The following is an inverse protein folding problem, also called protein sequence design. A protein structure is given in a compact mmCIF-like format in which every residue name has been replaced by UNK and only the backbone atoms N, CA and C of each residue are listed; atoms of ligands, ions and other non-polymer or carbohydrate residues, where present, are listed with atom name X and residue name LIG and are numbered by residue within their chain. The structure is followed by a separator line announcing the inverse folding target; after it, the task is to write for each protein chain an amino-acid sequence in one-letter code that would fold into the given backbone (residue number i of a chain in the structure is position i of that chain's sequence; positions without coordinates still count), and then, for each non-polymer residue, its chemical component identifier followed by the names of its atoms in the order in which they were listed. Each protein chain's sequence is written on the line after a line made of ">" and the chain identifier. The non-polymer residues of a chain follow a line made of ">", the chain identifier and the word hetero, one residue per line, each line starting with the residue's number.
data_IF_834093777462
#
_entry.id   IF_834093777462
#
_cell.length_a   1.000
_cell.length_b   1.000
_cell.length_c   1.000
_cell.angle_alpha   90.00
_cell.angle_beta   90.00
_cell.angle_gamma   90.00
#
_symmetry.space_group_name_H-M   'P 1'
#
loop_
_entity.id
_entity.type
_entity.pdbx_description
1 polymer ?
#
# COMPACT_ATOMS: atom_id res chain seq x y z
N UNK A 1 15.57 -8.46 65.37
CA UNK A 1 15.75 -8.74 63.82
C UNK A 1 14.86 -8.96 62.83
N UNK A 2 14.30 -10.23 62.88
CA UNK A 2 13.67 -10.84 62.20
C UNK A 2 12.41 -10.09 61.20
N UNK A 3 12.05 -9.32 61.40
CA UNK A 3 11.13 -8.10 60.82
C UNK A 3 11.95 -7.44 59.53
N UNK A 4 13.19 -6.96 60.07
CA UNK A 4 14.14 -6.49 58.93
C UNK A 4 14.29 -7.52 57.80
N UNK A 5 15.01 -8.74 58.26
CA UNK A 5 15.06 -9.84 57.15
C UNK A 5 14.20 -9.94 56.33
N UNK A 6 12.66 -10.06 56.87
CA UNK A 6 11.74 -10.23 56.05
C UNK A 6 11.73 -9.13 54.96
N UNK A 7 11.42 -7.99 55.33
CA UNK A 7 11.93 -6.37 54.20
C UNK A 7 13.00 -6.46 53.51
N UNK A 8 14.20 -7.34 53.74
CA UNK A 8 14.62 -7.37 52.78
C UNK A 8 14.66 -8.45 51.88
N UNK A 9 14.16 -9.49 52.23
CA UNK A 9 13.41 -10.98 51.35
C UNK A 9 12.49 -10.02 50.61
N UNK A 10 11.05 -9.61 50.86
CA UNK A 10 10.50 -8.69 49.97
C UNK A 10 11.02 -7.94 49.34
N UNK A 11 11.96 -7.38 49.37
CA UNK A 11 12.50 -6.43 48.21
C UNK A 11 13.34 -7.25 47.11
N UNK A 12 13.84 -8.39 47.38
CA UNK A 12 14.36 -9.01 46.26
C UNK A 12 13.18 -10.24 45.90
N UNK A 13 12.27 -9.87 46.21
CA UNK A 13 11.08 -10.70 44.94
C UNK A 13 10.99 -9.45 44.08
N UNK A 14 10.94 -8.30 44.25
CA UNK A 14 10.15 -7.35 43.82
C UNK A 14 11.29 -6.66 42.59
N UNK A 15 12.96 -7.34 43.00
CA UNK A 15 13.86 -7.13 41.42
C UNK A 15 13.98 -8.05 40.87
N UNK A 16 12.98 -9.24 40.63
CA UNK A 16 13.07 -10.03 39.27
C UNK A 16 12.23 -10.22 38.96
N UNK A 17 11.17 -8.95 38.14
CA UNK A 17 10.29 -8.76 37.19
C UNK A 17 10.97 -7.56 36.50
N UNK A 18 12.14 -7.58 36.23
CA UNK A 18 12.68 -6.58 35.25
C UNK A 18 12.60 -7.39 33.81
N UNK A 19 11.30 -6.86 32.76
CA UNK A 19 11.50 -6.82 31.60
C UNK A 19 12.55 -6.38 30.86
N UNK A 20 13.35 -7.00 30.25
CA UNK A 20 14.56 -6.52 29.21
C UNK A 20 13.97 -6.06 27.70
N UNK A 21 14.24 -4.74 27.50
CA UNK A 21 13.95 -4.30 26.45
C UNK A 21 14.54 -4.40 25.81
N UNK A 22 14.42 -5.36 23.98
CA UNK A 22 14.80 -5.64 22.85
C UNK A 22 15.33 -4.21 22.19
N UNK A 23 16.61 -3.76 21.89
CA UNK A 23 16.78 -2.76 20.96
C UNK A 23 17.15 -3.13 19.98
N UNK A 24 16.31 -2.73 18.59
CA UNK A 24 16.97 -2.69 17.26
C UNK A 24 17.32 -1.80 16.45
N UNK A 25 18.46 -1.35 16.30
CA UNK A 25 19.28 -0.44 15.62
C UNK A 25 19.78 -0.78 13.90
N UNK A 26 20.11 0.41 13.32
CA UNK A 26 20.24 0.36 12.23
C UNK A 26 20.44 1.76 11.11
N UNK A 27 20.55 1.38 10.10
CA UNK A 27 20.63 2.09 8.99
C UNK A 27 19.68 1.54 7.72
N UNK A 28 18.74 2.64 7.41
CA UNK A 28 18.04 2.12 6.20
C UNK A 28 18.56 3.11 4.82
N UNK A 29 18.87 2.36 3.61
CA UNK A 29 19.60 3.10 2.16
C UNK A 29 18.58 2.53 1.19
N UNK A 30 18.68 3.26 -0.03
CA UNK A 30 18.53 3.11 -1.15
C UNK A 30 19.11 2.43 -1.46
N UNK A 31 18.81 0.96 -2.46
CA UNK A 31 19.16 -0.48 -2.83
C UNK A 31 20.36 0.14 -4.23
N UNK A 32 19.83 1.08 -5.13
CA UNK A 32 20.44 1.45 -6.06
C UNK A 32 21.28 2.55 -5.84
N UNK A 33 20.82 3.59 -5.62
CA UNK A 33 21.90 5.13 -4.87
C UNK A 33 22.76 4.76 -4.00
N UNK A 34 22.32 4.29 -3.00
CA UNK A 34 23.16 3.98 -1.78
C UNK A 34 22.83 5.07 -0.46
N UNK A 35 22.17 6.12 -1.08
CA UNK A 35 21.57 6.98 -0.12
C UNK A 35 20.86 6.78 0.67
N UNK A 36 21.06 7.65 2.23
CA UNK A 36 19.90 7.15 3.78
C UNK A 36 18.77 7.59 2.94
N UNK A 37 17.72 7.10 3.54
CA UNK A 37 16.97 7.18 3.61
C UNK A 37 16.03 7.63 4.58
N UNK A 38 15.29 8.82 4.75
CA UNK A 38 14.84 9.64 5.97
C UNK A 38 13.19 9.29 5.53
N UNK A 39 12.57 9.05 7.09
CA UNK A 39 10.81 9.04 6.84
C UNK A 39 10.55 7.88 6.96
N UNK A 40 11.85 6.84 7.03
CA UNK A 40 10.85 4.89 6.53
C UNK A 40 10.59 4.30 7.77
N UNK A 41 9.15 4.10 7.60
CA UNK A 41 8.99 3.64 9.11
C UNK A 41 8.79 2.27 9.15
N UNK A 42 9.48 1.54 10.56
CA UNK A 42 9.81 0.88 11.00
C UNK A 42 8.94 -0.29 11.78
N UNK A 43 7.69 -1.00 11.20
CA UNK A 43 7.22 -2.05 12.48
C UNK A 43 7.49 -3.33 13.02
N UNK A 44 6.98 -3.19 13.99
CA UNK A 44 6.94 -4.49 14.27
C UNK A 44 5.47 -5.63 14.02
N UNK A 45 5.70 -6.41 13.49
CA UNK A 45 4.55 -7.43 13.01
C UNK A 45 3.52 -7.71 13.71
N UNK A 46 2.24 -7.63 13.54
CA UNK A 46 1.40 -7.63 14.97
C UNK A 46 0.93 -6.63 15.59
N UNK A 47 1.92 -5.61 16.11
CA UNK A 47 2.35 -4.55 17.21
C UNK A 47 2.02 -3.39 16.18
N UNK A 48 1.35 -2.29 17.45
CA UNK A 48 1.43 -0.97 16.94
C UNK A 48 2.45 -0.31 17.14
N UNK A 49 3.59 -0.94 17.71
CA UNK A 49 4.85 -0.13 18.22
C UNK A 49 5.94 -0.65 16.73
N UNK A 50 6.43 0.97 16.77
CA UNK A 50 7.54 1.26 15.32
C UNK A 50 8.17 2.26 15.89
N UNK A 51 9.04 2.54 14.76
CA UNK A 51 10.41 3.87 15.05
C UNK A 51 10.00 4.21 13.23
N UNK A 52 10.81 5.59 13.29
CA UNK A 52 10.66 6.19 11.96
C UNK A 52 12.45 6.32 11.77
N UNK A 53 12.90 6.26 10.32
CA UNK A 53 14.29 6.77 10.49
C UNK A 53 14.43 8.94 10.33
N UNK A 54 15.49 8.70 10.90
CA UNK A 54 16.33 10.11 11.07
C UNK A 54 16.88 10.65 9.54
N UNK A 55 17.23 12.07 9.49
CA UNK A 55 17.91 12.53 8.43
C UNK A 55 19.04 11.73 7.62
N UNK A 56 19.72 10.71 8.72
CA UNK A 56 20.94 10.37 8.01
C UNK A 56 20.30 9.17 7.76
N UNK A 57 19.18 8.33 7.46
CA UNK A 57 18.64 7.17 7.42
C UNK A 57 18.75 6.28 8.72
N UNK A 58 19.10 6.52 9.77
CA UNK A 58 19.66 5.71 11.36
C UNK A 58 18.03 5.46 11.87
N UNK A 59 17.88 4.73 12.47
CA UNK A 59 16.87 4.04 13.64
C UNK A 59 17.40 3.63 14.44
N UNK A 60 16.35 3.53 15.43
CA UNK A 60 16.15 3.06 16.90
C UNK A 60 14.88 2.08 17.51
N UNK A 61 14.40 1.32 17.11
CA UNK A 61 13.13 0.47 17.54
C UNK A 61 13.58 -0.25 18.75
N UNK A 62 12.72 0.22 20.15
CA UNK A 62 12.84 -0.18 20.93
C UNK A 62 11.43 -1.31 21.61
N UNK A 63 11.58 -2.89 21.71
CA UNK A 63 10.78 -3.21 21.40
C UNK A 63 10.45 -4.70 23.40
N UNK A 64 9.70 -4.25 23.71
CA UNK A 64 9.32 -5.04 24.87
C UNK A 64 9.08 -6.47 24.46
N UNK A 65 9.81 -7.46 23.68
CA UNK A 65 9.94 -8.74 23.66
C UNK A 65 10.97 -9.45 23.34
N UNK A 66 11.06 -10.49 23.58
CA UNK A 66 12.24 -11.20 23.02
C UNK A 66 12.33 -11.76 21.25
N UNK A 67 13.47 -12.01 21.22
CA UNK A 67 13.18 -12.84 19.97
C UNK A 67 13.01 -14.25 19.51
N UNK A 68 12.52 -14.89 18.70
CA UNK A 68 12.57 -13.84 17.27
C UNK A 68 11.25 -13.32 16.78
N UNK A 69 11.36 -12.07 15.98
CA UNK A 69 10.41 -11.70 16.07
C UNK A 69 10.51 -10.78 14.14
N UNK A 70 9.27 -10.34 13.45
CA UNK A 70 9.64 -9.89 12.21
C UNK A 70 9.30 -8.18 12.62
N UNK A 71 10.42 -7.54 11.85
CA UNK A 71 9.81 -5.98 11.56
C UNK A 71 9.53 -5.75 10.10
N UNK A 72 8.50 -4.76 9.85
CA UNK A 72 8.23 -4.75 8.36
C UNK A 72 8.65 -3.28 8.11
N UNK A 73 9.73 -3.19 7.01
CA UNK A 73 10.14 -1.66 6.84
C UNK A 73 9.26 -1.46 5.48
N UNK A 74 8.82 -0.08 5.45
CA UNK A 74 7.74 0.39 4.16
C UNK A 74 7.79 2.14 4.62
N UNK A 75 8.29 2.33 3.10
CA UNK A 75 8.11 4.03 3.05
C UNK A 75 7.57 4.31 1.49
N UNK A 76 7.05 5.22 1.31
CA UNK A 76 6.49 5.86 0.09
C UNK A 76 7.27 5.27 -1.17
N UNK A 77 6.71 4.55 -2.33
CA UNK A 77 7.80 4.52 -3.65
C UNK A 77 8.86 3.25 -3.65
N UNK A 78 8.19 2.75 -2.06
CA UNK A 78 9.62 1.02 -1.96
C UNK A 78 8.86 0.33 -2.16
N UNK A 79 9.63 -0.92 -2.32
CA UNK A 79 9.19 -2.37 -2.05
C UNK A 79 8.98 -2.81 -0.26
N UNK A 80 8.03 -3.20 0.31
CA UNK A 80 7.50 -3.66 1.71
C UNK A 80 8.83 -4.61 2.02
N UNK A 81 9.45 -4.48 2.91
CA UNK A 81 10.38 -5.64 3.11
C UNK A 81 10.23 -5.92 4.89
N UNK A 82 10.61 -7.37 4.95
CA UNK A 82 10.19 -7.92 6.12
C UNK A 82 11.43 -8.38 6.69
N UNK A 83 12.13 -8.29 7.75
CA UNK A 83 13.60 -8.98 8.42
C UNK A 83 13.10 -9.61 9.57
N UNK A 84 13.83 -10.90 9.86
CA UNK A 84 13.77 -11.06 11.44
C UNK A 84 14.72 -11.14 12.01
N UNK A 85 14.41 -10.45 12.89
CA UNK A 85 14.96 -10.38 14.46
C UNK A 85 15.41 -11.58 15.30
N UNK A 86 16.56 -11.97 15.19
CA UNK A 86 16.69 -12.93 15.60
C UNK A 86 17.45 -12.91 17.41
N UNK A 87 18.26 -11.61 17.70
CA UNK A 87 18.94 -11.42 18.79
C UNK A 87 18.31 -10.04 18.96
N UNK A 88 18.48 -10.02 20.57
CA UNK A 88 18.50 -9.01 21.71
C UNK A 88 19.72 -7.92 21.08
N UNK A 89 19.40 -6.50 20.61
CA UNK A 89 20.46 -5.77 20.56
C UNK A 89 21.26 -5.44 19.19
N UNK A 90 20.39 -6.54 18.36
CA UNK A 90 20.60 -6.78 16.74
C UNK A 90 21.03 -5.48 15.77
N UNK A 91 22.21 -4.83 15.56
CA UNK A 91 21.95 -4.36 14.50
C UNK A 91 21.70 -4.53 13.15
N UNK A 92 21.02 -4.18 12.38
CA UNK A 92 20.19 -4.63 11.17
C UNK A 92 20.58 -3.22 10.15
N UNK A 93 21.04 -3.55 9.27
CA UNK A 93 21.50 -2.30 8.51
C UNK A 93 20.24 -2.77 6.78
N UNK A 94 19.72 -2.18 6.49
CA UNK A 94 18.21 -2.37 5.43
C UNK A 94 18.36 -2.14 4.35
N UNK A 95 19.00 -1.98 3.20
CA UNK A 95 18.16 -1.69 1.46
C UNK A 95 16.98 -1.95 1.09
N UNK A 96 16.53 -0.71 0.86
CA UNK A 96 14.84 -1.05 0.19
C UNK A 96 15.22 -1.01 -1.40
N UNK A 97 14.42 -1.94 -1.71
CA UNK A 97 14.64 -1.71 -3.67
C UNK A 97 13.56 -0.55 -4.21
N UNK A 98 13.40 0.41 -4.61
CA UNK A 98 12.37 1.46 -5.43
C UNK A 98 11.08 0.02 -5.99
N UNK A 99 10.55 0.36 -5.28
CA UNK A 99 9.16 -0.06 -6.35
C UNK A 99 8.58 0.91 -7.41
N UNK A 100 9.59 0.26 -8.55
CA UNK A 100 8.90 0.97 -9.64
C UNK A 100 7.00 0.03 -10.27
N UNK A 101 6.50 0.19 -9.22
CA UNK A 101 5.28 0.07 -8.84
C UNK A 101 4.15 0.89 -10.09
N UNK A 102 4.36 0.22 -11.14
CA UNK A 102 3.03 1.37 -12.08
C UNK A 102 1.52 0.66 -11.12
N UNK A 103 1.43 2.25 -10.49
CA UNK A 103 0.29 1.95 -10.21
C UNK A 103 -0.76 1.35 -10.52
N UNK A 104 -1.61 0.20 -9.07
CA UNK A 104 -2.43 -0.66 -9.58
C UNK A 104 -3.61 0.25 -9.86
N UNK A 105 -4.40 -0.05 -11.15
CA UNK A 105 -5.09 0.91 -11.28
C UNK A 105 -6.24 0.10 -11.23
N UNK A 106 -6.87 1.17 -9.76
CA UNK A 106 -8.36 0.61 -9.47
C UNK A 106 -9.22 1.51 -10.29
N UNK A 107 -10.72 0.38 -10.88
CA UNK A 107 -11.45 0.78 -11.16
C UNK A 107 -12.82 0.89 -10.75
N UNK A 108 -13.39 2.18 -10.58
CA UNK A 108 -14.40 2.56 -9.78
C UNK A 108 -15.49 1.88 -10.71
N UNK A 109 -16.40 0.48 -10.35
CA UNK A 109 -17.19 0.02 -11.07
C UNK A 109 -18.62 0.48 -10.24
N UNK A 110 -19.38 0.43 -11.04
CA UNK A 110 -21.20 0.30 -10.21
C UNK A 110 -21.29 -0.25 -8.91
N UNK A 111 -20.46 -0.49 -8.53
CA UNK A 111 -20.45 -1.32 -7.20
C UNK A 111 -19.32 -0.35 -6.16
N UNK A 112 -20.08 -0.13 -4.57
CA UNK A 112 -19.61 0.95 -3.81
C UNK A 112 -18.42 0.57 -3.21
N UNK A 113 -17.86 -0.39 -3.19
CA UNK A 113 -16.96 -1.07 -3.01
C UNK A 113 -15.22 -1.58 -4.14
N UNK A 114 -13.93 -0.69 -3.96
CA UNK A 114 -13.22 -0.78 -5.01
C UNK A 114 -12.86 -2.35 -4.90
N UNK A 115 -12.66 -3.20 -5.95
CA UNK A 115 -12.36 -4.10 -6.62
C UNK A 115 -11.49 -4.01 -7.61
N UNK A 116 -10.26 -5.50 -7.30
CA UNK A 116 -9.22 -5.69 -8.62
C UNK A 116 -9.78 -5.86 -10.14
N UNK A 117 -9.79 -5.37 -11.07
CA UNK A 117 -10.42 -6.02 -11.98
C UNK A 117 -9.94 -7.59 -12.84
N UNK A 118 -8.97 -8.16 -11.89
CA UNK A 118 -8.64 -9.92 -11.83
C UNK A 118 -9.16 -10.52 -10.82
N UNK A 119 -9.96 -9.69 -10.31
CA UNK A 119 -11.10 -10.40 -8.81
C UNK A 119 -12.39 -10.41 -9.71
N UNK A 120 -12.89 -9.54 -9.93
CA UNK A 120 -14.32 -8.79 -10.48
C UNK A 120 -14.53 -10.50 -11.67
N UNK A 121 -16.03 -11.06 -11.23
CA UNK A 121 -16.70 -12.12 -12.04
C UNK A 121 -17.26 -11.59 -13.28
N UNK A 122 -17.11 -10.19 -13.76
CA UNK A 122 -17.56 -10.03 -14.96
C UNK A 122 -16.68 -8.73 -15.66
N UNK A 123 -16.86 -8.92 -16.49
CA UNK A 123 -16.01 -8.36 -17.87
C UNK A 123 -15.87 -7.06 -17.52
N UNK A 124 -14.45 -5.93 -17.61
CA UNK A 124 -14.41 -4.81 -17.58
C UNK A 124 -13.72 -4.06 -18.46
N UNK A 125 -13.73 -3.35 -19.53
CA UNK A 125 -12.88 -2.69 -20.28
C UNK A 125 -12.76 -1.11 -19.81
N UNK A 126 -11.17 -0.91 -20.18
CA UNK A 126 -11.05 0.18 -19.11
C UNK A 126 -9.95 0.85 -20.76
N UNK A 127 -10.16 2.00 -20.62
CA UNK A 127 -9.17 3.37 -21.29
C UNK A 127 -9.02 4.03 -20.43
N UNK A 128 -7.46 4.15 -20.47
CA UNK A 128 -6.68 5.19 -19.60
C UNK A 128 -6.37 6.26 -20.14
N UNK A 129 -5.80 6.97 -19.29
CA UNK A 129 -5.47 9.07 -19.75
C UNK A 129 -4.45 8.54 -21.42
N UNK A 130 -3.33 7.60 -21.03
CA UNK A 130 -2.36 7.54 -21.90
C UNK A 130 -2.82 7.04 -23.63
N UNK A 131 -3.86 5.93 -22.99
CA UNK A 131 -4.65 5.41 -24.38
C UNK A 131 -5.17 6.20 -24.98
N UNK A 132 -5.97 7.59 -24.23
CA UNK A 132 -6.83 8.39 -24.64
C UNK A 132 -6.29 9.51 -25.73
N UNK A 133 -4.90 9.46 -24.88
CA UNK A 133 -3.85 10.55 -25.65
C UNK A 133 -3.09 9.88 -26.74
N UNK A 134 -3.10 8.46 -27.18
CA UNK A 134 -2.31 8.19 -28.15
C UNK A 134 -3.48 7.42 -29.26
N UNK A 135 -4.98 7.65 -29.03
CA UNK A 135 -5.68 7.85 -30.05
C UNK A 135 -5.76 8.53 -31.12
N UNK A 136 -5.89 7.86 -32.03
CA UNK A 136 -5.84 8.61 -33.57
C UNK A 136 -7.38 9.82 -33.76
N UNK A 137 -8.36 9.15 -32.72
CA UNK A 137 -9.65 9.38 -32.52
C UNK A 137 -9.97 11.05 -32.56
N UNK A 138 -10.84 11.83 -33.30
CA UNK A 138 -11.28 13.40 -33.18
C UNK A 138 -11.67 13.62 -31.65
N UNK A 139 -12.14 12.58 -30.96
CA UNK A 139 -13.23 12.74 -29.58
C UNK A 139 -12.83 11.68 -28.73
N UNK A 140 -13.04 11.77 -27.20
CA UNK A 140 -13.02 10.17 -26.43
C UNK A 140 -14.34 9.53 -26.99
N UNK A 141 -15.33 9.61 -27.25
CA UNK A 141 -16.46 9.13 -27.28
C UNK A 141 -15.97 8.21 -28.77
N UNK A 142 -15.49 8.65 -29.73
CA UNK A 142 -15.02 7.78 -30.82
C UNK A 142 -13.70 7.29 -30.29
N UNK A 143 -13.22 7.23 -29.52
CA UNK A 143 -12.12 6.50 -28.30
C UNK A 143 -12.44 5.22 -28.40
N UNK A 144 -13.90 5.39 -27.39
CA UNK A 144 -14.11 4.30 -26.49
C UNK A 144 -14.79 3.67 -27.29
N UNK A 145 -15.24 3.37 -28.94
CA UNK A 145 -15.47 2.51 -29.78
C UNK A 145 -14.22 1.36 -30.26
N UNK A 146 -13.29 1.75 -29.68
CA UNK A 146 -12.44 0.91 -29.67
C UNK A 146 -12.33 -0.03 -28.46
N UNK A 147 -13.42 0.14 -27.90
CA UNK A 147 -13.22 -1.06 -26.44
C UNK A 147 -14.09 -2.35 -27.07
N UNK A 148 -13.73 -3.63 -26.52
CA UNK A 148 -14.23 -4.43 -26.68
C UNK A 148 -16.13 -4.49 -26.66
N UNK A 149 -16.82 -4.46 -27.25
CA UNK A 149 -18.38 -5.01 -27.55
C UNK A 149 -19.12 -2.92 -26.50
N UNK A 150 -18.64 -2.10 -26.85
CA UNK A 150 -18.60 -0.85 -26.93
C UNK A 150 -19.22 -0.28 -28.65
N UNK A 151 -20.32 0.33 -28.42
CA UNK A 151 -21.01 0.75 -29.74
C UNK A 151 -21.07 1.97 -29.97
N UNK A 152 -20.82 3.28 -30.33
CA UNK A 152 -21.14 4.55 -29.97
C UNK A 152 -22.21 5.49 -31.32
N UNK A 153 -23.30 5.32 -31.07
CA UNK A 153 -24.53 5.86 -31.84
C UNK A 153 -24.70 7.58 -32.16
N UNK A 154 -23.93 7.96 -33.04
CA UNK A 154 -24.33 10.00 -33.33
C UNK A 154 -25.90 9.91 -33.68
N UNK A 155 -26.51 10.80 -33.10
CA UNK A 155 -27.83 11.13 -33.52
C UNK A 155 -27.76 12.80 -34.03
N UNK A 156 -26.86 13.44 -33.63
CA UNK A 156 -26.22 14.62 -34.22
C UNK A 156 -24.90 15.15 -33.91
N UNK A 157 -24.43 16.16 -34.22
CA UNK A 157 -23.09 16.81 -34.01
C UNK A 157 -22.61 17.08 -32.64
N UNK A 158 -23.58 17.28 -31.97
CA UNK A 158 -23.38 17.12 -30.02
C UNK A 158 -23.92 16.28 -29.40
N UNK A 159 -24.44 14.41 -30.51
CA UNK A 159 -25.20 14.46 -29.55
C UNK A 159 -24.70 12.23 -29.46
N UNK A 160 -23.60 11.88 -28.93
CA UNK A 160 -23.05 10.97 -28.86
C UNK A 160 -23.68 9.69 -27.85
N UNK A 161 -24.30 8.56 -28.23
CA UNK A 161 -24.61 7.40 -27.24
C UNK A 161 -23.86 6.40 -27.18
N UNK A 162 -23.75 6.21 -25.93
CA UNK A 162 -22.70 5.11 -25.73
C UNK A 162 -23.45 3.81 -25.20
N UNK A 163 -23.43 2.65 -26.02
CA UNK A 163 -23.92 1.49 -25.87
C UNK A 163 -22.79 0.24 -25.87
N UNK A 164 -23.29 -0.76 -25.44
CA UNK A 164 -22.43 -1.96 -24.89
C UNK A 164 -23.55 -2.96 -25.65
N UNK A 165 -22.43 -4.42 -25.86
CA UNK A 165 -23.12 -5.61 -26.30
C UNK A 165 -24.92 -5.51 -27.14
N UNK A 166 -24.84 -4.93 -28.27
CA UNK A 166 -25.62 -5.11 -29.14
C UNK A 166 -26.75 -4.14 -28.65
N UNK A 167 -27.12 -3.11 -27.49
CA UNK A 167 -28.53 -2.35 -27.67
C UNK A 167 -27.99 -0.97 -28.38
N UNK A 168 -27.59 -1.35 -29.35
CA UNK A 168 -27.50 0.10 -30.57
C UNK A 168 -28.74 0.78 -30.49
N UNK A 169 -29.50 0.87 -29.49
CA UNK A 169 -30.16 2.43 -29.71
C UNK A 169 -30.07 3.70 -29.59
N UNK A 170 -30.18 4.73 -30.45
CA UNK A 170 -29.74 6.40 -30.67
C UNK A 170 -30.30 6.75 -29.00
N UNK A 171 -31.13 6.37 -28.39
CA UNK A 171 -31.91 6.83 -27.31
C UNK A 171 -31.93 5.87 -26.34
N UNK A 172 -30.78 5.23 -25.70
CA UNK A 172 -30.71 4.17 -24.89
C UNK A 172 -30.96 4.57 -23.53
N UNK A 173 -32.03 4.58 -22.59
CA UNK A 173 -32.11 4.57 -21.45
C UNK A 173 -31.45 3.55 -20.26
N UNK A 174 -31.40 2.60 -20.78
CA UNK A 174 -30.77 1.54 -19.94
C UNK A 174 -29.46 1.07 -19.61
N UNK A 175 -28.61 2.05 -20.45
CA UNK A 175 -27.22 2.13 -20.22
C UNK A 175 -27.03 3.38 -19.40
N UNK A 176 -26.36 2.97 -18.12
CA UNK A 176 -26.16 4.24 -17.10
C UNK A 176 -24.64 4.89 -17.33
N UNK A 177 -24.98 5.83 -17.49
CA UNK A 177 -23.59 6.83 -17.63
C UNK A 177 -23.08 7.52 -15.95
N UNK A 178 -21.89 7.28 -15.75
CA UNK A 178 -21.51 7.96 -14.48
C UNK A 178 -20.42 8.11 -14.83
N UNK A 179 -20.29 9.71 -14.21
CA UNK A 179 -19.56 11.23 -14.21
C UNK A 179 -18.93 11.00 -12.94
N UNK A 180 -17.44 10.54 -12.75
CA UNK A 180 -16.91 11.15 -11.18
C UNK A 180 -17.67 10.03 -10.24
N UNK A 181 -18.51 8.90 -10.31
CA UNK A 181 -19.33 7.81 -9.56
C UNK A 181 -20.56 8.72 -9.54
N UNK A 182 -20.82 9.55 -9.89
CA UNK A 182 -22.54 10.20 -9.74
C UNK A 182 -23.36 10.10 -11.59
#
# INVERSE_FOLDING_TARGET
>A
MMKKLFIIAISFLFSASMFAQTTVSGNVKDAKSGDPLPGVNIKVVGKSLGATTDFDGNYSLKVNQEPPFDIVVTTLGYTKKTISVTKSNQKVDISLDENASDLDEVVVSASRTPESVRESPVTIERMDVRAIKNSASPSFYSSLENLKGVDVNTSSLTFNSVNTRGFATYSNTRFVQLIDGM
#
